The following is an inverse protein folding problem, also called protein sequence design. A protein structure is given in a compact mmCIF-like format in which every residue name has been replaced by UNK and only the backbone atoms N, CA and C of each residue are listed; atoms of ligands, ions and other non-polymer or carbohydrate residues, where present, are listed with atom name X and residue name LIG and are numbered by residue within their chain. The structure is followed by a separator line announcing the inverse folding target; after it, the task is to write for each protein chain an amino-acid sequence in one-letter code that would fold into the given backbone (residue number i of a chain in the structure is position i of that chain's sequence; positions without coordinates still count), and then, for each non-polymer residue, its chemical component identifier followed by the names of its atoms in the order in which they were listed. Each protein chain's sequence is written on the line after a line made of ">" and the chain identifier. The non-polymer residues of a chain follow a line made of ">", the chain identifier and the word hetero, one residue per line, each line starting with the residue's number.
data_IF_012027695390
#
_entry.id   IF_012027695390
#
_cell.length_a   1.000
_cell.length_b   1.000
_cell.length_c   1.000
_cell.angle_alpha   90.00
_cell.angle_beta   90.00
_cell.angle_gamma   90.00
#
_symmetry.space_group_name_H-M   'P 1'
#
loop_
_entity.id
_entity.type
_entity.pdbx_description
1 polymer ?
#
# COMPACT_ATOMS: atom_id res chain seq x y z
N UNK A 1 22.07 16.55 -2.54
CA UNK A 1 21.94 14.91 -3.30
C UNK A 1 20.92 14.42 -2.71
N UNK A 2 19.72 14.08 -3.86
CA UNK A 2 18.71 13.33 -3.58
C UNK A 2 19.17 12.19 -3.31
N UNK A 3 18.46 11.78 -1.90
CA UNK A 3 18.92 10.49 -1.12
C UNK A 3 17.39 9.69 -1.44
N UNK A 4 17.64 8.57 -3.09
CA UNK A 4 16.24 8.27 -3.42
C UNK A 4 16.66 6.88 -2.90
N UNK A 5 16.02 6.13 -1.61
CA UNK A 5 15.22 5.31 -1.30
C UNK A 5 14.32 4.20 -2.16
N UNK A 6 14.87 2.83 -2.24
CA UNK A 6 13.83 1.93 -2.89
C UNK A 6 12.67 1.31 -1.82
N UNK A 7 11.58 1.83 -1.95
CA UNK A 7 10.35 0.99 -1.02
C UNK A 7 9.83 -0.03 -1.39
N UNK A 8 10.46 -0.75 -2.27
CA UNK A 8 9.90 -2.29 -2.75
C UNK A 8 10.11 -3.28 -2.12
N UNK A 9 9.40 -4.22 -2.01
CA UNK A 9 10.19 -5.27 -1.41
C UNK A 9 9.91 -6.18 -2.70
N UNK A 10 11.14 -6.53 -3.03
CA UNK A 10 11.15 -8.19 -3.64
C UNK A 10 11.02 -9.62 -3.20
N UNK A 11 10.39 -10.08 -3.52
CA UNK A 11 10.56 -11.64 -3.34
C UNK A 11 10.90 -12.30 -3.57
N UNK A 12 11.87 -13.04 -3.33
CA UNK A 12 12.63 -13.99 -3.87
C UNK A 12 12.39 -15.63 -3.66
N UNK A 13 13.14 -16.87 -4.07
CA UNK A 13 12.19 -17.98 -4.25
C UNK A 13 12.81 -18.67 -2.85
N UNK A 14 13.32 -18.38 -1.89
CA UNK A 14 13.88 -18.66 -0.82
C UNK A 14 12.48 -18.32 0.21
N UNK A 15 12.18 -17.39 -0.19
CA UNK A 15 11.40 -16.57 1.10
C UNK A 15 10.26 -16.98 0.83
N UNK A 16 9.43 -17.43 2.15
CA UNK A 16 8.03 -18.39 2.45
C UNK A 16 6.95 -17.89 2.02
N UNK A 17 6.64 -16.75 1.30
CA UNK A 17 5.80 -16.17 0.42
C UNK A 17 5.43 -16.89 -0.83
N UNK A 18 7.05 -16.96 -1.30
CA UNK A 18 7.21 -17.02 -2.75
C UNK A 18 6.77 -18.55 -2.70
N UNK A 19 7.28 -19.27 -1.75
CA UNK A 19 6.75 -20.80 -1.82
C UNK A 19 5.68 -20.95 -1.97
N UNK A 20 4.28 -20.22 -1.08
CA UNK A 20 3.10 -20.32 -0.66
C UNK A 20 2.79 -20.02 -2.16
N UNK A 21 3.21 -18.64 -2.84
CA UNK A 21 2.33 -18.33 -3.80
C UNK A 21 2.62 -19.20 -5.27
N UNK A 22 4.02 -20.29 -5.00
CA UNK A 22 3.98 -21.08 -6.28
C UNK A 22 3.12 -22.70 -6.17
N UNK A 23 2.90 -22.71 -4.89
CA UNK A 23 1.95 -23.64 -4.20
C UNK A 23 -0.13 -23.34 -4.61
N UNK A 24 -0.20 -22.22 -5.13
CA UNK A 24 -1.70 -22.28 -5.15
C UNK A 24 -2.10 -22.55 -6.73
N UNK A 25 -3.02 -22.69 -6.89
CA UNK A 25 -3.44 -23.66 -8.33
C UNK A 25 -3.52 -22.41 -9.28
N UNK A 26 -4.23 -20.98 -8.70
CA UNK A 26 -4.10 -19.92 -9.23
C UNK A 26 -2.67 -19.17 -9.44
N UNK A 27 -1.30 -19.87 -9.56
CA UNK A 27 -0.02 -19.39 -8.86
C UNK A 27 0.23 -17.96 -9.72
N UNK A 28 -0.39 -17.64 -10.85
CA UNK A 28 0.07 -16.43 -11.06
C UNK A 28 -0.76 -15.00 -10.41
N UNK A 29 -1.57 -15.18 -10.12
CA UNK A 29 -2.45 -14.47 -9.33
C UNK A 29 -2.00 -14.61 -7.58
N UNK A 30 -1.29 -15.56 -7.46
CA UNK A 30 -0.91 -15.46 -6.33
C UNK A 30 0.50 -14.63 -5.82
N UNK A 31 0.85 -14.51 -7.48
CA UNK A 31 2.34 -13.93 -7.06
C UNK A 31 2.04 -12.16 -7.50
N UNK A 32 0.67 -12.08 -7.71
CA UNK A 32 0.46 -10.71 -8.02
C UNK A 32 0.24 -10.14 -6.52
N UNK A 33 0.06 -11.06 -5.00
CA UNK A 33 -0.04 -10.18 -3.93
C UNK A 33 1.01 -10.62 -2.67
N UNK A 34 2.41 -10.76 -3.51
CA UNK A 34 3.40 -11.13 -2.57
C UNK A 34 4.71 -9.83 -2.81
N UNK A 35 5.00 -9.41 -1.83
CA UNK A 35 5.80 -8.30 -2.05
C UNK A 35 5.26 -6.94 -2.10
N UNK A 36 5.57 -6.00 -2.38
CA UNK A 36 5.11 -4.80 -2.57
C UNK A 36 4.13 -4.86 -3.61
N UNK A 37 2.87 -4.95 -3.80
CA UNK A 37 2.05 -4.62 -4.58
C UNK A 37 1.14 -4.17 -4.34
N UNK A 38 0.17 -3.69 -5.88
CA UNK A 38 -1.45 -3.15 -5.61
C UNK A 38 -2.01 -4.03 -5.86
N UNK A 39 -3.15 -3.89 -5.15
CA UNK A 39 -4.50 -4.46 -5.25
C UNK A 39 -5.31 -3.80 -5.93
N UNK A 40 -6.20 -4.61 -7.01
CA UNK A 40 -7.15 -4.13 -7.83
C UNK A 40 -7.88 -4.46 -8.69
N UNK A 41 -9.42 -4.58 -8.14
CA UNK A 41 -10.36 -5.39 -8.29
C UNK A 41 -11.29 -4.68 -9.98
N UNK A 42 -11.21 -3.49 -10.06
CA UNK A 42 -12.57 -3.28 -10.83
C UNK A 42 -11.71 -1.47 -11.79
N UNK A 43 -10.53 -1.28 -11.24
CA UNK A 43 -9.96 -0.22 -12.25
C UNK A 43 -8.75 -0.25 -11.88
N UNK A 44 -7.51 0.00 -12.38
CA UNK A 44 -6.53 0.09 -11.98
C UNK A 44 -5.72 1.56 -12.38
N UNK A 45 -4.47 2.04 -12.30
CA UNK A 45 -4.07 3.19 -12.66
C UNK A 45 -3.54 3.47 -14.00
N UNK A 46 -3.79 4.11 -14.30
CA UNK A 46 -3.92 4.61 -16.23
C UNK A 46 -2.68 4.76 -16.50
N UNK A 47 -1.61 5.40 -15.49
CA UNK A 47 -0.25 5.58 -16.17
C UNK A 47 0.51 4.84 -15.48
N UNK A 48 2.01 4.13 -16.20
CA UNK A 48 2.97 2.98 -15.63
C UNK A 48 3.77 3.42 -14.82
N UNK A 49 3.63 5.03 -15.16
CA UNK A 49 4.81 5.79 -13.76
C UNK A 49 3.76 7.28 -13.84
N UNK A 50 4.15 7.29 -12.50
CA UNK A 50 3.45 8.40 -11.47
C UNK A 50 5.02 8.97 -10.19
N UNK A 51 4.99 10.38 -10.32
CA UNK A 51 5.65 11.21 -9.15
C UNK A 51 4.95 12.21 -8.63
N UNK A 52 4.13 11.57 -7.00
CA UNK A 52 3.33 12.41 -5.95
C UNK A 52 3.89 13.00 -5.63
N UNK A 53 3.29 14.06 -4.86
CA UNK A 53 4.08 14.42 -3.55
C UNK A 53 3.15 13.45 -2.44
N UNK A 54 3.62 13.58 -1.35
CA UNK A 54 3.27 12.61 -0.31
C UNK A 54 3.02 13.25 0.98
N UNK A 55 2.16 13.08 1.69
CA UNK A 55 1.86 13.15 3.26
C UNK A 55 2.10 11.90 4.14
N UNK A 56 2.94 12.00 5.22
CA UNK A 56 3.07 11.28 5.66
C UNK A 56 2.23 11.02 7.41
N UNK A 57 1.49 9.84 7.35
CA UNK A 57 1.06 9.88 8.70
C UNK A 57 1.57 8.62 9.79
N UNK A 58 2.01 9.41 11.03
CA UNK A 58 2.49 8.24 12.13
C UNK A 58 1.52 7.55 12.57
N UNK A 59 1.41 6.37 12.05
CA UNK A 59 0.27 4.88 13.08
C UNK A 59 1.21 4.13 13.45
N UNK A 60 2.37 4.34 14.27
CA UNK A 60 2.70 3.35 14.51
C UNK A 60 2.54 2.73 16.14
N UNK A 61 1.72 3.81 16.45
CA UNK A 61 0.86 4.12 18.08
C UNK A 61 -0.50 3.43 17.68
N UNK A 62 -0.87 3.72 16.67
CA UNK A 62 -2.76 3.43 16.15
C UNK A 62 -2.76 3.97 14.96
N UNK A 63 -3.95 3.29 14.40
CA UNK A 63 -4.22 3.76 12.71
C UNK A 63 -4.66 5.44 13.12
N UNK A 64 -5.04 6.20 11.49
CA UNK A 64 -5.16 7.23 12.00
C UNK A 64 -6.71 7.86 12.37
N UNK A 65 -7.19 8.88 13.35
CA UNK A 65 -8.23 9.45 13.24
C UNK A 65 -8.91 10.33 12.53
N UNK A 66 -10.29 10.67 12.83
CA UNK A 66 -10.55 11.79 11.57
C UNK A 66 -9.47 13.16 12.36
N UNK A 67 -9.42 13.24 13.46
CA UNK A 67 -8.65 14.65 13.40
C UNK A 67 -7.33 14.28 13.23
N UNK A 68 -6.82 13.61 13.03
CA UNK A 68 -5.52 13.24 12.44
C UNK A 68 -5.44 13.78 11.01
N UNK A 69 -6.23 13.10 10.15
CA UNK A 69 -6.87 13.43 8.77
C UNK A 69 -7.22 14.84 8.27
N UNK A 70 -8.14 14.94 9.08
CA UNK A 70 -9.38 16.35 8.79
C UNK A 70 -8.27 17.53 8.81
N UNK A 71 -8.06 18.71 7.69
CA UNK A 71 -7.25 19.62 7.33
C UNK A 71 -5.61 19.18 6.53
N UNK A 72 -5.51 18.35 6.33
CA UNK A 72 -3.91 17.74 5.68
C UNK A 72 -4.69 18.02 4.70
N UNK A 73 -3.81 18.53 3.21
CA UNK A 73 -3.97 18.52 2.38
C UNK A 73 -3.43 17.51 1.50
N UNK A 74 -4.52 16.38 0.99
CA UNK A 74 -4.05 14.87 0.15
C UNK A 74 -4.18 15.06 -1.36
N UNK A 75 -4.46 16.42 -1.65
CA UNK A 75 -5.29 16.20 -3.12
C UNK A 75 -4.01 15.82 -4.16
N UNK A 76 -4.41 14.67 -4.65
CA UNK A 76 -3.82 14.47 -5.89
C UNK A 76 -2.37 13.51 -5.22
N UNK A 77 -2.19 13.36 -3.87
CA UNK A 77 -0.79 13.06 -3.25
C UNK A 77 -1.18 11.63 -2.97
N UNK A 78 0.50 11.07 -2.85
CA UNK A 78 0.67 10.08 -1.86
C UNK A 78 0.18 10.18 -0.37
N UNK A 79 -1.09 9.35 0.33
CA UNK A 79 -1.03 9.21 2.18
C UNK A 79 -0.34 7.64 2.38
N UNK A 80 0.98 8.35 3.33
CA UNK A 80 1.72 7.39 3.46
C UNK A 80 1.45 6.99 4.80
N UNK A 81 0.90 5.95 5.11
CA UNK A 81 0.43 5.29 6.53
C UNK A 81 1.50 4.45 6.99
N UNK A 82 2.66 5.19 8.14
CA UNK A 82 3.97 4.52 8.72
C UNK A 82 3.43 3.58 9.80
N UNK A 83 2.99 2.96 9.78
CA UNK A 83 2.63 1.35 11.00
C UNK A 83 3.73 0.90 11.70
N UNK A 84 4.91 1.36 11.21
CA UNK A 84 6.36 0.58 11.40
C UNK A 84 6.01 -1.07 11.63
N UNK A 85 4.87 -1.59 10.98
CA UNK A 85 4.43 -3.44 11.21
C UNK A 85 5.92 -3.97 10.68
N UNK A 86 6.52 -3.71 9.52
CA UNK A 86 7.41 -4.05 8.61
C UNK A 86 8.97 -4.31 9.13
N UNK A 87 9.08 -3.15 9.71
CA UNK A 87 10.36 -2.67 10.65
C UNK A 87 10.62 -3.81 12.00
N UNK A 88 9.31 -4.02 12.78
CA UNK A 88 8.70 -4.65 13.92
C UNK A 88 9.11 -6.02 13.90
N UNK A 89 8.43 -6.64 12.24
CA UNK A 89 7.78 -7.72 12.71
C UNK A 89 8.32 -9.00 11.25
N UNK A 90 9.54 -7.77 10.31
CA UNK A 90 9.46 -8.31 9.14
C UNK A 90 8.38 -9.68 8.04
N UNK A 91 8.38 -8.59 6.90
CA UNK A 91 7.96 -9.69 5.73
C UNK A 91 7.36 -11.30 5.95
N UNK A 92 5.71 -11.01 5.87
CA UNK A 92 5.54 -12.66 5.77
C UNK A 92 5.65 -13.07 6.96
N UNK A 93 5.94 -12.69 8.02
CA UNK A 93 5.61 -13.68 9.27
C UNK A 93 4.44 -13.36 10.11
N UNK A 94 3.99 -14.54 10.80
CA UNK A 94 2.64 -14.64 11.49
C UNK A 94 2.72 -13.20 12.24
N UNK A 95 3.71 -12.96 12.99
CA UNK A 95 3.65 -11.21 13.48
C UNK A 95 3.08 -10.20 12.90
N UNK A 96 3.60 -10.21 11.68
CA UNK A 96 3.58 -9.13 10.47
C UNK A 96 1.79 -9.11 10.53
N UNK A 97 1.12 -10.17 9.99
CA UNK A 97 -0.13 -10.38 9.39
C UNK A 97 -0.89 -10.12 10.95
N UNK A 98 -1.20 -10.01 12.25
CA UNK A 98 -1.58 -9.63 12.81
C UNK A 98 -1.77 -8.14 13.31
N UNK A 99 -1.22 -7.44 12.75
CA UNK A 99 -0.99 -5.99 13.21
C UNK A 99 -2.51 -5.28 12.42
N UNK A 100 -2.96 -4.38 13.91
CA UNK A 100 -4.59 -4.11 13.38
C UNK A 100 -3.78 -2.78 12.45
N UNK A 101 -4.07 -2.78 10.84
CA UNK A 101 -3.83 -1.84 9.96
C UNK A 101 -5.07 -1.26 9.25
N UNK A 102 -6.55 -1.44 9.56
CA UNK A 102 -7.50 -1.02 8.75
C UNK A 102 -8.03 0.18 9.15
N UNK A 103 -8.30 0.80 8.31
CA UNK A 103 -8.95 2.31 8.38
C UNK A 103 -10.27 2.26 9.08
N UNK A 104 -11.08 2.97 9.93
CA UNK A 104 -12.25 2.97 9.96
C UNK A 104 -12.74 3.27 8.63
N UNK A 105 -14.22 3.49 8.07
CA UNK A 105 -14.93 3.86 6.89
C UNK A 105 -14.92 5.54 6.98
N UNK A 106 -15.23 6.07 8.13
CA UNK A 106 -15.50 7.46 8.12
C UNK A 106 -13.50 8.41 7.45
N UNK A 107 -12.44 7.90 8.14
CA UNK A 107 -10.91 7.84 7.90
C UNK A 107 -10.90 7.55 6.48
N UNK A 108 -11.51 6.42 5.97
CA UNK A 108 -10.71 6.48 4.19
C UNK A 108 -11.89 7.40 3.39
N UNK A 109 -12.96 7.37 3.95
CA UNK A 109 -14.00 8.35 2.98
C UNK A 109 -13.52 9.62 3.36
N UNK A 110 -12.81 10.46 3.74
CA UNK A 110 -12.21 11.67 4.88
C UNK A 110 -11.09 11.97 3.30
N UNK A 111 -10.08 10.62 3.47
CA UNK A 111 -9.16 10.43 2.86
C UNK A 111 -9.01 10.89 1.05
N UNK A 112 -10.26 9.85 0.98
CA UNK A 112 -10.85 9.56 -0.89
C UNK A 112 -11.55 11.30 -0.95
N UNK A 113 -12.03 11.90 0.00
CA UNK A 113 -12.91 13.10 -0.16
C UNK A 113 -12.18 13.90 -0.23
N UNK A 114 -10.75 13.70 0.04
CA UNK A 114 -9.55 14.85 -0.25
C UNK A 114 -8.66 14.68 -1.44
N UNK A 115 -9.39 14.19 -2.09
CA UNK A 115 -8.52 13.55 -3.48
C UNK A 115 -7.26 12.92 -3.70
N UNK A 116 -6.98 12.44 -2.36
CA UNK A 116 -5.62 11.41 -2.14
C UNK A 116 -5.06 10.44 -3.65
N UNK A 117 -4.51 10.31 -4.29
CA UNK A 117 -4.16 9.42 -4.84
C UNK A 117 -3.60 8.43 -5.18
N UNK A 118 -3.26 8.00 -3.94
CA UNK A 118 -2.25 6.78 -3.44
C UNK A 118 -2.63 6.73 -2.07
N UNK A 119 -2.90 5.78 -1.67
CA UNK A 119 -2.79 5.18 -0.01
C UNK A 119 -1.25 4.04 -0.15
N UNK A 120 -0.07 4.44 0.74
CA UNK A 120 0.73 3.68 0.55
C UNK A 120 1.09 3.38 2.02
N UNK A 121 0.95 1.83 2.73
CA UNK A 121 1.45 1.18 3.74
C UNK A 121 2.57 0.27 3.70
N UNK A 122 3.39 0.14 4.50
CA UNK A 122 4.22 -0.28 5.53
C UNK A 122 3.40 -1.90 6.16
N UNK A 123 2.40 -2.24 5.10
CA UNK A 123 1.61 -3.26 6.17
C UNK A 123 0.94 -4.01 4.84
N UNK A 124 0.01 -4.90 5.09
CA UNK A 124 -1.18 -5.95 4.28
C UNK A 124 -2.28 -5.39 3.98
N UNK A 125 -2.34 -3.93 3.98
CA UNK A 125 -3.55 -3.23 3.61
C UNK A 125 -4.24 -2.61 4.88
N UNK A 126 -5.30 -2.14 4.05
CA UNK A 126 -6.30 -0.92 5.08
C UNK A 126 -7.45 -1.45 5.73
N UNK A 127 -7.94 -2.61 4.74
CA UNK A 127 -9.03 -3.46 5.73
C UNK A 127 -9.32 -4.36 6.13
N UNK A 128 -9.97 -5.07 6.84
CA UNK A 128 -9.88 -6.36 7.38
C UNK A 128 -9.79 -7.07 6.35
N UNK A 129 -9.63 -8.34 6.64
CA UNK A 129 -9.00 -9.24 5.68
C UNK A 129 -10.54 -9.81 5.10
N UNK A 130 -10.34 -10.13 3.89
CA UNK A 130 -11.82 -10.53 3.27
C UNK A 130 -12.79 -9.59 2.23
N UNK A 131 -14.10 -9.72 2.30
CA UNK A 131 -14.77 -8.73 1.73
C UNK A 131 -14.35 -7.31 2.04
N UNK A 132 -14.09 -6.90 3.21
CA UNK A 132 -13.90 -5.71 3.40
C UNK A 132 -12.86 -4.69 3.06
N UNK A 133 -11.85 -5.82 2.85
CA UNK A 133 -10.68 -5.64 2.27
C UNK A 133 -11.27 -5.28 0.72
N UNK A 134 -11.47 -6.03 -0.10
CA UNK A 134 -12.24 -6.20 -1.45
C UNK A 134 -12.99 -4.80 -1.39
N UNK A 135 -13.29 -4.66 -0.72
CA UNK A 135 -14.71 -2.91 -0.37
C UNK A 135 -13.69 -1.83 -0.15
N UNK A 136 -12.63 -1.42 0.48
CA UNK A 136 -11.92 -0.25 0.72
C UNK A 136 -11.26 -0.29 -0.24
N UNK A 137 -10.78 -1.25 -0.92
CA UNK A 137 -9.94 -1.09 -2.31
C UNK A 137 -10.77 -1.08 -3.71
N UNK A 138 -12.32 -1.29 -3.43
CA UNK A 138 -12.67 -0.74 -5.11
C UNK A 138 -13.58 0.39 -4.41
N UNK A 139 -13.55 1.30 -3.27
CA UNK A 139 -13.93 2.33 -2.89
C UNK A 139 -12.67 3.42 -3.06
N UNK A 140 -11.30 3.29 -3.25
CA UNK A 140 -10.33 3.90 -3.85
C UNK A 140 -10.36 3.80 -4.95
N UNK A 141 -10.76 2.71 -5.78
CA UNK A 141 -10.50 2.99 -6.91
C UNK A 141 -11.58 3.79 -7.94
N UNK A 142 -13.04 4.20 -7.38
CA UNK A 142 -13.94 4.24 -7.37
C UNK A 142 -13.45 6.05 -7.25
N UNK A 143 -12.41 6.57 -6.60
CA UNK A 143 -12.22 7.53 -6.35
C UNK A 143 -11.08 7.85 -7.11
N UNK A 144 -10.48 7.08 -7.95
CA UNK A 144 -9.19 7.36 -8.70
C UNK A 144 -7.86 6.95 -7.39
N UNK A 145 -8.02 6.70 -6.68
CA UNK A 145 -7.11 6.06 -5.49
C UNK A 145 -6.77 5.17 -5.89
N UNK A 146 -5.11 4.69 -4.97
CA UNK A 146 -5.00 2.95 -5.30
C UNK A 146 -4.21 2.65 -4.14
N UNK A 147 -4.25 1.72 -2.99
CA UNK A 147 -3.54 0.69 -2.06
C UNK A 147 -2.21 0.47 -2.39
N UNK A 148 -1.41 0.80 -2.53
CA UNK A 148 0.33 0.23 -2.47
C UNK A 148 0.66 -0.45 -1.22
N UNK A 149 0.44 -1.61 -0.91
CA UNK A 149 0.85 -2.29 0.29
C UNK A 149 2.41 -2.83 0.36
N UNK A 150 2.83 -2.99 1.58
CA UNK A 150 3.62 -3.83 1.83
C UNK A 150 5.37 -2.91 1.91
N UNK A 151 5.39 -1.62 1.35
CA UNK A 151 6.06 -0.64 1.20
C UNK A 151 7.17 -0.72 2.34
N UNK A 152 8.58 -0.39 1.49
CA UNK A 152 9.74 -0.37 3.23
C UNK A 152 9.67 0.91 3.59
N UNK A 153 9.45 1.29 4.93
CA UNK A 153 9.39 2.72 5.73
C UNK A 153 10.40 2.21 6.72
N UNK A 154 10.76 3.13 7.27
CA UNK A 154 11.72 3.14 8.51
C UNK A 154 11.64 4.85 8.90
N UNK A 155 11.57 5.01 10.23
CA UNK A 155 11.66 6.21 10.93
C UNK A 155 12.34 7.17 10.16
N UNK A 156 13.61 7.01 9.62
CA UNK A 156 14.30 8.05 9.30
C UNK A 156 13.86 8.41 7.75
N UNK A 157 13.63 7.28 7.02
CA UNK A 157 12.18 7.32 5.85
C UNK A 157 11.26 8.36 6.03
N UNK A 158 10.20 8.07 6.79
CA UNK A 158 9.01 8.33 7.12
C UNK A 158 9.60 10.33 7.75
N UNK A 159 10.60 10.70 8.23
CA UNK A 159 10.89 12.03 8.69
C UNK A 159 10.74 12.85 7.52
N UNK A 160 11.86 11.93 6.34
CA UNK A 160 12.36 12.78 5.26
C UNK A 160 11.53 13.16 4.05
N UNK A 161 10.35 11.83 3.94
CA UNK A 161 9.56 11.82 2.67
C UNK A 161 9.22 12.86 2.57
N UNK A 162 8.91 13.46 1.32
CA UNK A 162 8.33 14.30 0.70
C UNK A 162 7.56 14.17 -0.49
N UNK A 163 7.94 12.80 -1.44
CA UNK A 163 6.87 12.69 -2.61
C UNK A 163 7.74 10.85 -2.60
N UNK A 164 6.73 10.34 -4.10
CA UNK A 164 7.53 8.80 -4.28
C UNK A 164 7.22 8.67 -5.78
N UNK A 165 8.68 8.61 -6.68
CA UNK A 165 8.36 7.81 -7.81
C UNK A 165 7.46 6.15 -7.58
N UNK A 166 6.83 6.10 -8.46
CA UNK A 166 5.98 4.82 -8.73
C UNK A 166 6.01 3.91 -10.17
N UNK A 167 6.48 3.31 -10.12
CA UNK A 167 6.18 2.75 -11.65
C UNK A 167 5.87 1.35 -11.27
N UNK A 168 4.94 1.04 -12.28
CA UNK A 168 4.17 -0.36 -12.55
C UNK A 168 4.96 -1.55 -12.94
N UNK A 169 5.22 -2.43 -13.18
CA UNK A 169 5.85 -3.74 -14.27
C UNK A 169 4.48 -3.95 -15.24
N UNK A 170 4.65 -3.51 -16.12
CA UNK A 170 3.26 -4.06 -17.12
C UNK A 170 3.95 -5.83 -17.74
N UNK A 171 4.01 -6.74 -16.67
CA UNK A 171 4.08 -7.71 -17.73
C UNK A 171 2.95 -7.54 -18.43
N UNK A 172 2.76 -8.29 -19.58
CA UNK A 172 1.64 -8.09 -20.59
C UNK A 172 0.18 -8.96 -20.71
N UNK A 173 -0.58 -8.57 -21.09
CA UNK A 173 -1.48 -8.73 -21.53
C UNK A 173 -2.90 -9.71 -20.74
N UNK A 174 -3.55 -8.31 -19.79
CA UNK A 174 -4.40 -9.36 -19.02
C UNK A 174 -4.86 -8.63 -17.72
N UNK A 175 -5.16 -7.55 -17.64
CA UNK A 175 -5.82 -6.78 -16.25
C UNK A 175 -4.99 -7.26 -15.08
N UNK A 176 -3.85 -7.60 -14.99
CA UNK A 176 -3.31 -7.90 -13.92
C UNK A 176 -1.92 -6.99 -13.19
N UNK A 177 -1.61 -6.15 -12.22
CA UNK A 177 -0.41 -4.91 -12.33
C UNK A 177 0.07 -5.70 -11.21
N UNK A 178 1.48 -5.75 -11.40
CA UNK A 178 2.88 -6.57 -10.52
C UNK A 178 3.64 -5.07 -10.68
N UNK A 179 4.02 -4.49 -9.15
CA UNK A 179 4.86 -3.44 -9.03
C UNK A 179 6.50 -3.90 -8.54
#
# INVERSE_FOLDING_TARGET
>A
MNNTQRLSIEVNEDHPAYQWAKRQSDSVAAFGHIGTHIDCYSKGPQKSEYQVETVVIDCRVAMPTMAMVKGLDMGGKGVVLYTGNLERHDYGTPAYGKCATHLTSEVLDQMLGQGAAFILIDSYGIGAHGEEHISFDRRCEDHDCFVIENIRMTEAIAGQMRGVAIRFDRAGGGDRQTL
#
